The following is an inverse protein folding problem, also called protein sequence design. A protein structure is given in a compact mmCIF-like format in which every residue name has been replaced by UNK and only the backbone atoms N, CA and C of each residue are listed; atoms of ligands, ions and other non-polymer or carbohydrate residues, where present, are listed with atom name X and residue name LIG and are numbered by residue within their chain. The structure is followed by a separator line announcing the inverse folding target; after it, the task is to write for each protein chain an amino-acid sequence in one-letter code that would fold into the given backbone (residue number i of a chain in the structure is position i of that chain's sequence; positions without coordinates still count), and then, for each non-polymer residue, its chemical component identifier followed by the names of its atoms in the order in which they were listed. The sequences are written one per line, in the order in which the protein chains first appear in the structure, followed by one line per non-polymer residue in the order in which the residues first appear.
data_IF_086611993179
#
_entry.id   IF_086611993179
#
_cell.length_a   1.000
_cell.length_b   1.000
_cell.length_c   1.000
_cell.angle_alpha   90.00
_cell.angle_beta   90.00
_cell.angle_gamma   90.00
#
_symmetry.space_group_name_H-M   'P 1'
#
loop_
_entity.id
_entity.type
_entity.pdbx_description
1 polymer ?
#
# COMPACT_ATOMS: atom_id res chain seq x y z
N UNK A 1 -5.56 6.46 -3.03
CA UNK A 1 -4.70 6.11 -1.84
C UNK A 1 -3.47 5.60 -2.00
N UNK A 2 -3.03 5.15 -3.37
CA UNK A 2 -1.81 4.81 -3.77
C UNK A 2 -0.59 5.11 -3.04
N UNK A 3 -0.24 6.55 -3.69
CA UNK A 3 0.81 7.60 -2.98
C UNK A 3 1.22 7.51 -1.43
N UNK A 4 0.26 6.99 -0.45
CA UNK A 4 0.61 6.88 1.09
C UNK A 4 1.29 5.31 0.82
N UNK A 5 0.87 4.39 0.15
CA UNK A 5 1.56 3.27 0.54
C UNK A 5 3.01 3.15 -0.06
N UNK A 6 2.90 3.73 -1.54
CA UNK A 6 4.48 4.19 -2.01
C UNK A 6 5.18 4.93 -1.28
N UNK A 7 5.18 6.35 -0.90
CA UNK A 7 5.45 6.80 0.34
C UNK A 7 6.54 7.88 -0.39
N UNK A 8 6.84 8.86 -0.12
CA UNK A 8 8.13 9.59 -0.96
C UNK A 8 9.28 8.82 -1.29
N UNK A 9 9.53 9.56 -3.15
CA UNK A 9 10.90 8.76 -3.37
C UNK A 9 10.38 6.90 -3.44
N UNK A 10 9.34 6.61 -3.06
CA UNK A 10 9.05 4.99 -2.79
C UNK A 10 9.79 4.51 -1.94
N UNK A 11 9.86 5.55 -0.63
CA UNK A 11 10.48 4.55 0.55
C UNK A 11 9.64 3.37 1.27
N UNK A 12 8.39 4.00 0.99
CA UNK A 12 7.59 3.11 2.22
C UNK A 12 7.10 1.85 1.68
N UNK A 13 6.97 1.58 0.48
CA UNK A 13 6.59 -0.01 -0.49
C UNK A 13 8.03 -0.32 -0.41
N UNK A 14 9.06 0.47 -0.55
CA UNK A 14 10.48 -0.35 -0.65
C UNK A 14 11.06 -0.95 0.71
N UNK A 15 9.98 -1.09 1.92
CA UNK A 15 10.73 -0.89 3.47
C UNK A 15 9.61 -2.08 3.10
N UNK A 16 7.93 -2.11 2.50
CA UNK A 16 7.11 -2.86 2.69
C UNK A 16 8.22 -4.40 2.26
N UNK A 17 8.43 -4.21 0.93
CA UNK A 17 9.06 -5.32 0.11
C UNK A 17 10.27 -6.06 0.69
N UNK A 18 11.39 -4.65 1.87
CA UNK A 18 12.52 -5.60 2.34
C UNK A 18 12.01 -6.31 3.84
N UNK A 19 10.70 -5.99 4.41
CA UNK A 19 10.17 -6.50 5.33
C UNK A 19 9.65 -7.69 5.53
N UNK A 20 8.12 -8.07 4.33
CA UNK A 20 8.17 -9.08 4.09
C UNK A 20 8.96 -10.30 2.87
N UNK A 21 10.06 -9.60 2.27
CA UNK A 21 10.68 -10.80 1.32
C UNK A 21 9.62 -10.65 0.39
N UNK A 22 8.73 -10.24 0.02
CA UNK A 22 7.61 -10.44 -1.34
C UNK A 22 7.99 -9.32 -2.31
N UNK A 23 8.25 -9.34 -3.34
CA UNK A 23 8.09 -8.81 -4.87
C UNK A 23 6.82 -8.34 -4.90
N UNK A 24 6.52 -7.07 -4.28
CA UNK A 24 5.02 -6.21 -4.92
C UNK A 24 5.60 -5.54 -5.99
N UNK A 25 4.70 -5.42 -7.23
CA UNK A 25 4.23 -4.91 -8.08
C UNK A 25 2.74 -3.69 -7.93
N UNK A 26 3.13 -2.83 -8.57
CA UNK A 26 1.59 -1.75 -8.86
C UNK A 26 1.37 -1.57 -10.00
N UNK A 27 0.43 -1.51 -10.51
CA UNK A 27 -0.38 -1.58 -11.75
C UNK A 27 0.02 0.26 -12.07
N UNK A 28 0.53 0.26 -13.85
CA UNK A 28 0.43 1.76 -13.70
C UNK A 28 -0.51 2.35 -14.32
N UNK A 29 -1.83 1.61 -15.14
CA UNK A 29 -2.90 2.34 -15.11
C UNK A 29 -4.29 1.81 -13.81
N UNK A 30 -5.22 2.49 -13.45
CA UNK A 30 -6.23 2.16 -12.57
C UNK A 30 -6.65 0.97 -13.16
N UNK A 31 -7.38 -0.41 -12.42
CA UNK A 31 -8.44 -1.39 -12.78
C UNK A 31 -9.75 -0.86 -13.40
N UNK A 32 -10.38 0.15 -13.42
CA UNK A 32 -11.33 0.53 -13.50
C UNK A 32 -11.72 2.40 -13.38
N UNK A 33 -12.65 2.76 -13.89
CA UNK A 33 -13.12 3.91 -13.08
C UNK A 33 -13.27 4.78 -12.20
N UNK A 34 -12.99 4.08 -11.22
CA UNK A 34 -12.78 3.89 -9.65
C UNK A 34 -11.42 5.20 -9.47
N UNK A 35 -10.53 4.41 -10.42
CA UNK A 35 -9.20 5.06 -10.11
C UNK A 35 -8.77 4.09 -8.89
N UNK A 36 -8.99 3.01 -8.91
CA UNK A 36 -8.20 2.09 -8.43
C UNK A 36 -6.89 1.26 -8.36
N UNK A 37 -5.93 1.21 -8.32
CA UNK A 37 -5.20 0.67 -8.91
C UNK A 37 -4.86 -0.86 -7.98
N UNK A 38 -4.28 -2.20 -9.28
CA UNK A 38 -3.78 -3.53 -8.41
C UNK A 38 -2.85 -3.41 -7.82
N UNK A 39 -2.42 -4.40 -7.00
CA UNK A 39 -1.17 -4.65 -6.15
C UNK A 39 -0.79 -6.08 -6.69
N UNK A 40 -0.05 -6.73 -7.17
CA UNK A 40 0.51 -7.69 -7.19
C UNK A 40 1.11 -8.26 -6.51
N UNK A 41 1.26 -9.45 -5.41
CA UNK A 41 2.12 -9.73 -4.58
C UNK A 41 3.24 -11.37 -4.40
N UNK A 42 3.87 -11.35 -4.72
CA UNK A 42 4.57 -12.79 -4.91
C UNK A 42 5.84 -13.02 -4.36
N UNK A 43 5.87 -14.63 -3.50
CA UNK A 43 6.44 -14.88 -2.71
C UNK A 43 5.90 -16.10 -2.20
N UNK A 44 6.76 -16.76 -1.06
CA UNK A 44 6.21 -17.12 -0.47
C UNK A 44 4.93 -17.11 0.60
N UNK A 45 3.97 -17.99 0.77
CA UNK A 45 3.04 -18.11 2.00
C UNK A 45 2.83 -16.92 2.79
N UNK A 46 4.45 -17.47 3.72
CA UNK A 46 4.56 -15.85 4.75
C UNK A 46 5.15 -14.88 3.90
N UNK A 47 5.80 -15.13 3.61
CA UNK A 47 6.08 -13.31 2.47
C UNK A 47 4.91 -12.75 2.48
N UNK A 48 4.10 -13.14 1.33
CA UNK A 48 2.97 -12.91 0.83
C UNK A 48 1.54 -12.28 1.94
N UNK A 49 1.85 -12.98 3.29
CA UNK A 49 0.75 -12.43 4.51
C UNK A 49 1.42 -11.59 4.80
N UNK A 50 2.59 -11.62 5.29
CA UNK A 50 3.28 -10.34 5.76
C UNK A 50 3.27 -9.08 4.86
N UNK A 51 3.20 -9.30 3.76
CA UNK A 51 2.83 -7.64 3.03
C UNK A 51 1.50 -7.50 2.67
N UNK A 52 0.58 -8.31 3.03
CA UNK A 52 -0.83 -7.95 2.68
C UNK A 52 -1.13 -7.27 3.90
N UNK A 53 -0.76 -8.10 5.32
CA UNK A 53 -0.61 -6.96 6.70
C UNK A 53 -0.22 -5.65 7.24
N UNK A 54 0.97 -5.74 6.38
CA UNK A 54 1.59 -4.23 6.32
C UNK A 54 1.03 -3.00 5.09
N UNK A 55 0.75 -3.47 3.91
CA UNK A 55 -0.13 -2.54 3.19
C UNK A 55 -1.62 -2.52 3.72
N UNK A 56 -2.43 -3.47 4.52
CA UNK A 56 -3.29 -3.02 5.31
C UNK A 56 -3.56 -2.23 6.11
N UNK A 57 -2.19 -1.75 6.95
CA UNK A 57 -1.80 -1.22 7.79
C UNK A 57 -1.90 0.28 7.50
N UNK A 58 -1.02 0.25 6.76
CA UNK A 58 -0.59 1.46 5.90
C UNK A 58 -1.53 2.21 5.35
N UNK A 59 -3.33 1.54 4.75
CA UNK A 59 -3.98 2.13 4.18
C UNK A 59 -5.04 2.51 5.17
N UNK A 60 -4.79 1.95 6.61
CA UNK A 60 -6.01 2.34 7.18
C UNK A 60 -5.23 3.20 8.16
N UNK A 61 -3.95 3.36 8.25
CA UNK A 61 -3.47 4.13 9.11
C UNK A 61 -3.58 5.46 8.32
N UNK A 62 -3.27 5.85 7.04
CA UNK A 62 -3.69 7.13 6.04
C UNK A 62 -5.27 6.89 6.16
N UNK A 63 -6.29 6.39 6.32
CA UNK A 63 -8.13 6.46 5.98
C UNK A 63 -7.94 7.07 7.52
N UNK A 64 -7.48 7.01 8.80
CA UNK A 64 -7.52 7.25 10.10
C UNK A 64 -7.01 8.56 10.02
N UNK A 65 -5.70 9.23 9.69
CA UNK A 65 -4.98 10.08 9.50
C UNK A 65 -5.84 11.34 8.54
N UNK A 66 -6.45 11.34 7.18
CA UNK A 66 -7.26 11.83 6.47
C UNK A 66 -8.58 11.93 7.59
N UNK A 67 -9.57 11.07 8.01
CA UNK A 67 -10.51 11.15 8.53
C UNK A 67 -10.67 12.33 9.44
N UNK A 68 -9.31 12.34 10.55
CA UNK A 68 -8.99 12.97 11.51
C UNK A 68 -8.72 14.67 10.92
N UNK A 69 -7.95 14.59 10.23
CA UNK A 69 -7.45 15.84 9.69
C UNK A 69 -9.16 16.79 8.56
N UNK A 70 -9.97 16.31 8.33
CA UNK A 70 -10.87 16.44 7.53
C UNK A 70 -11.96 17.42 8.58
N UNK A 71 -11.79 16.92 9.79
CA UNK A 71 -12.96 17.82 10.83
C UNK A 71 -12.42 18.96 11.64
N UNK A 72 -12.02 19.54 10.47
CA UNK A 72 -11.25 21.49 10.83
C UNK A 72 -11.48 22.23 9.32
N UNK A 73 -12.37 22.49 8.70
CA UNK A 73 -12.91 22.83 8.15
C UNK A 73 -14.12 23.54 7.95
#
# INVERSE_FOLDING_TARGET
MVGCIIGRGGSKISEIRKTSGARISIAKAPHDDTGERMFTIMGSAKANETALYLLYENLEGEKMRRSQGNAQE
#
